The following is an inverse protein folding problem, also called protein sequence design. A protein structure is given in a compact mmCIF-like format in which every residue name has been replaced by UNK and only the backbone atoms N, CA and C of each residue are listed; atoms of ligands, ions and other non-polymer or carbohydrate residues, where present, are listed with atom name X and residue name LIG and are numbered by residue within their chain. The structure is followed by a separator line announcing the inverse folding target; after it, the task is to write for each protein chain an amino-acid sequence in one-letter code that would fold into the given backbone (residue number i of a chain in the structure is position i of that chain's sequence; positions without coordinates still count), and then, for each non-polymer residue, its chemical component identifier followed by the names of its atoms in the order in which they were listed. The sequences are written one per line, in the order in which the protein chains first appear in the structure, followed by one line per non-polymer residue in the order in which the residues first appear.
data_IF_581875972962
#
_entry.id   IF_581875972962
#
_cell.length_a   1.000
_cell.length_b   1.000
_cell.length_c   1.000
_cell.angle_alpha   90.00
_cell.angle_beta   90.00
_cell.angle_gamma   90.00
#
_symmetry.space_group_name_H-M   'P 1'
#
loop_
_entity.id
_entity.type
_entity.pdbx_description
1 polymer ?
#
# COMPACT_ATOMS: atom_id res chain seq x y z
N UNK A 1 -9.26 -9.00 6.19
CA UNK A 1 -8.15 -9.69 7.18
C UNK A 1 -8.40 -10.86 8.08
N UNK A 2 -9.53 -10.58 8.36
CA UNK A 2 -9.71 -11.66 9.74
C UNK A 2 -9.79 -12.96 9.02
N UNK A 3 -10.08 -13.78 7.91
CA UNK A 3 -9.98 -14.75 7.30
C UNK A 3 -8.45 -15.34 7.44
N UNK A 4 -7.60 -14.96 6.59
CA UNK A 4 -6.38 -14.97 6.98
C UNK A 4 -5.35 -15.29 7.66
N UNK A 5 -5.92 -14.35 9.23
CA UNK A 5 -5.44 -14.35 10.35
C UNK A 5 -5.85 -15.29 11.69
N UNK A 6 -7.67 -16.10 11.18
CA UNK A 6 -8.05 -17.04 11.56
C UNK A 6 -7.65 -18.44 11.13
N UNK A 7 -6.31 -18.18 10.01
CA UNK A 7 -5.81 -19.68 9.29
C UNK A 7 -6.58 -20.16 8.17
N UNK A 8 -7.63 -19.40 7.59
CA UNK A 8 -8.31 -20.73 6.64
C UNK A 8 -8.26 -20.56 5.45
N UNK A 9 -6.67 -19.57 5.27
CA UNK A 9 -5.88 -20.01 3.64
C UNK A 9 -5.22 -18.62 3.60
N UNK A 10 -4.34 -18.83 2.22
CA UNK A 10 -4.00 -17.74 1.79
C UNK A 10 -4.36 -16.56 1.15
N UNK A 11 -4.19 -15.50 1.22
CA UNK A 11 -4.57 -13.80 0.25
C UNK A 11 -3.43 -13.40 -0.37
N UNK A 12 -3.74 -12.34 -0.92
CA UNK A 12 -3.17 -11.62 -1.93
C UNK A 12 -3.43 -10.60 -1.54
N UNK A 13 -2.82 -9.61 -1.07
CA UNK A 13 -2.93 -8.41 -0.59
C UNK A 13 -1.94 -7.39 -0.54
N UNK A 14 -2.36 -6.05 -0.55
CA UNK A 14 -0.82 -4.87 -0.18
C UNK A 14 -0.51 -5.09 0.65
N UNK A 15 0.85 -4.67 0.64
CA UNK A 15 1.72 -4.77 2.06
C UNK A 15 1.89 -4.04 3.25
N UNK A 16 0.85 -2.46 2.63
CA UNK A 16 0.21 -1.26 3.32
C UNK A 16 -0.81 -2.09 4.50
N UNK A 17 -1.38 -2.78 4.14
CA UNK A 17 -2.44 -3.21 4.42
C UNK A 17 -1.94 -4.23 5.85
N UNK A 18 -1.26 -4.74 5.51
CA UNK A 18 -0.57 -6.37 6.06
C UNK A 18 0.49 -6.69 7.16
N UNK A 19 1.16 -4.85 6.88
CA UNK A 19 2.46 -4.26 7.36
C UNK A 19 2.64 -4.96 8.97
N UNK A 20 2.04 -4.45 10.23
CA UNK A 20 1.52 -4.59 11.22
C UNK A 20 1.43 -6.23 11.85
N UNK A 21 0.66 -6.84 10.98
CA UNK A 21 0.27 -8.26 11.05
C UNK A 21 1.68 -9.10 10.63
N UNK A 22 2.14 -8.61 9.81
CA UNK A 22 3.35 -9.30 9.80
C UNK A 22 5.04 -9.29 10.86
N UNK A 23 4.89 -7.63 11.19
CA UNK A 23 5.55 -7.33 12.47
C UNK A 23 5.57 -8.37 13.44
N UNK A 24 4.38 -8.58 13.77
CA UNK A 24 3.67 -9.14 15.09
C UNK A 24 3.64 -11.00 14.99
N UNK A 25 4.01 -10.97 13.71
CA UNK A 25 4.06 -12.51 13.54
C UNK A 25 2.68 -13.07 13.25
N UNK A 26 1.61 -12.42 13.14
CA UNK A 26 0.41 -13.24 12.90
C UNK A 26 -0.08 -13.51 11.65
N UNK A 27 0.73 -12.97 10.96
CA UNK A 27 0.68 -13.31 9.18
C UNK A 27 2.23 -13.66 8.76
N UNK A 28 2.40 -14.58 7.80
CA UNK A 28 3.76 -15.06 7.11
C UNK A 28 3.84 -15.20 5.97
N UNK A 29 4.64 -14.47 5.40
CA UNK A 29 4.77 -13.96 3.72
C UNK A 29 5.00 -15.72 3.17
N UNK A 30 4.22 -16.20 1.95
CA UNK A 30 4.57 -17.20 1.72
C UNK A 30 4.75 -16.75 0.01
N UNK A 31 5.41 -17.92 -0.53
CA UNK A 31 5.95 -17.60 -1.72
C UNK A 31 6.54 -16.32 -2.27
N UNK A 32 7.73 -16.15 -2.07
CA UNK A 32 8.10 -14.79 -2.10
C UNK A 32 8.27 -14.63 -3.11
N UNK A 33 8.73 -15.92 -4.54
CA UNK A 33 9.19 -15.11 -6.02
C UNK A 33 7.80 -14.07 -6.43
N UNK A 34 6.89 -14.86 -6.27
CA UNK A 34 5.51 -14.30 -6.39
C UNK A 34 5.39 -12.66 -6.20
N UNK A 35 5.42 -11.53 -6.55
CA UNK A 35 4.48 -10.34 -6.76
C UNK A 35 3.53 -9.92 -7.54
N UNK A 36 3.14 -8.46 -7.37
CA UNK A 36 1.85 -7.74 -8.09
C UNK A 36 2.26 -6.34 -7.82
N UNK A 37 2.31 -5.54 -8.81
CA UNK A 37 2.69 -4.23 -8.58
C UNK A 37 0.99 -3.63 -7.92
N UNK A 38 0.67 -3.13 -6.97
CA UNK A 38 -0.37 -2.15 -6.24
C UNK A 38 0.19 -0.47 -6.46
N UNK A 39 0.08 -0.10 -7.32
CA UNK A 39 0.02 1.33 -8.11
C UNK A 39 -1.05 2.20 -7.35
N UNK A 40 -0.44 3.21 -6.65
CA UNK A 40 -1.72 3.99 -6.43
C UNK A 40 -2.08 5.29 -7.49
N UNK A 41 -3.04 5.52 -8.40
CA UNK A 41 -3.40 6.46 -9.34
C UNK A 41 -4.13 7.47 -8.63
N UNK A 42 -3.51 8.72 -8.72
CA UNK A 42 -4.53 10.23 -8.92
C UNK A 42 -5.29 10.30 -10.34
N UNK A 43 -6.65 9.50 -10.16
CA UNK A 43 -7.28 10.06 -11.31
C UNK A 43 -7.96 11.25 -11.27
N UNK A 44 -8.31 11.52 -12.43
CA UNK A 44 -8.70 13.24 -12.63
C UNK A 44 -9.54 13.74 -14.05
N UNK A 45 -10.45 14.09 -13.91
CA UNK A 45 -11.05 14.61 -14.99
C UNK A 45 -10.07 15.40 -16.11
N UNK A 46 -9.98 15.21 -16.92
CA UNK A 46 -9.04 15.93 -17.65
C UNK A 46 -8.90 17.46 -17.81
N UNK A 47 -10.79 18.32 -17.95
CA UNK A 47 -10.72 19.52 -18.02
C UNK A 47 -9.82 19.92 -16.70
N UNK A 48 -10.33 19.04 -15.56
CA UNK A 48 -9.46 19.62 -14.09
C UNK A 48 -8.14 19.67 -13.79
N UNK A 49 -7.34 18.63 -14.30
CA UNK A 49 -6.07 17.94 -14.37
C UNK A 49 -5.05 19.23 -14.40
N UNK A 50 -5.23 20.41 -15.28
CA UNK A 50 -4.34 21.71 -15.30
C UNK A 50 -4.68 22.51 -13.87
N UNK A 51 -5.40 22.50 -13.88
CA UNK A 51 -6.28 23.11 -12.20
C UNK A 51 -4.98 23.30 -11.26
N UNK A 52 -4.45 24.60 -10.80
CA UNK A 52 -2.99 24.92 -9.63
C UNK A 52 -3.87 24.07 -8.63
N UNK A 53 -5.18 23.99 -8.12
CA UNK A 53 -5.27 23.58 -6.81
C UNK A 53 -5.14 21.74 -7.13
N UNK A 54 -5.46 21.07 -7.91
CA UNK A 54 -5.83 20.05 -8.08
C UNK A 54 -4.45 19.53 -7.98
N UNK A 55 -3.12 20.12 -8.66
CA UNK A 55 -1.93 19.86 -8.71
C UNK A 55 -1.27 19.83 -7.49
N UNK A 56 -1.37 21.05 -6.52
CA UNK A 56 -1.10 21.19 -5.59
C UNK A 56 -1.62 19.84 -4.22
N UNK A 57 -2.87 19.60 -4.27
CA UNK A 57 -3.42 18.97 -3.44
C UNK A 57 -3.10 17.18 -4.10
N UNK A 58 -2.80 17.17 -5.43
CA UNK A 58 -2.14 15.37 -5.61
C UNK A 58 -0.90 15.60 -5.38
N UNK A 59 0.14 16.74 -5.09
CA UNK A 59 1.49 16.69 -5.00
C UNK A 59 1.45 16.64 -3.34
N UNK A 60 0.41 17.30 -2.67
CA UNK A 60 0.55 16.91 -1.38
C UNK A 60 0.57 15.68 -0.22
N UNK A 61 -0.92 15.08 -1.44
CA UNK A 61 -0.93 13.88 -1.09
C UNK A 61 0.08 12.78 -1.49
N UNK A 62 0.84 12.42 -2.76
CA UNK A 62 1.83 11.94 -2.98
C UNK A 62 3.25 12.34 -2.27
N UNK A 63 3.24 13.48 -1.09
CA UNK A 63 4.14 13.47 -0.21
C UNK A 63 3.73 12.75 0.58
N UNK A 64 2.70 12.46 1.12
CA UNK A 64 2.29 12.55 2.96
C UNK A 64 2.34 10.76 2.32
N UNK A 65 2.17 10.28 1.25
CA UNK A 65 2.35 8.62 0.96
C UNK A 65 3.08 8.01 0.63
N UNK A 66 4.19 8.75 0.37
CA UNK A 66 5.81 8.17 0.36
C UNK A 66 6.77 8.76 1.05
N UNK A 67 6.64 9.33 1.84
CA UNK A 67 7.74 9.98 2.97
C UNK A 67 7.02 11.14 4.29
N UNK A 68 6.07 11.49 4.23
CA UNK A 68 5.13 11.68 5.53
C UNK A 68 4.80 10.90 6.88
N UNK A 69 4.25 11.29 7.15
CA UNK A 69 3.66 10.38 8.58
C UNK A 69 2.42 9.54 7.99
N UNK A 70 1.91 9.35 6.80
CA UNK A 70 1.13 8.69 6.23
C UNK A 70 2.03 7.25 5.11
N UNK A 71 3.07 7.76 5.04
CA UNK A 71 3.54 7.00 4.07
C UNK A 71 3.43 5.61 3.84
N UNK A 72 3.04 4.96 3.26
CA UNK A 72 2.72 3.78 2.74
C UNK A 72 4.34 3.27 2.95
N UNK A 73 3.28 1.65 3.87
CA UNK A 73 5.14 0.60 3.86
C UNK A 73 4.66 -0.33 2.06
N UNK A 74 5.96 0.03 1.69
CA UNK A 74 6.13 -0.15 0.43
C UNK A 74 7.23 -1.47 -0.16
N UNK A 75 7.91 -1.76 0.96
CA UNK A 75 8.70 -3.36 1.07
C UNK A 75 8.65 -3.83 2.04
N UNK A 76 9.29 -4.91 1.90
CA UNK A 76 9.04 -6.44 2.49
C UNK A 76 9.45 -6.14 4.17
N UNK A 77 8.57 -6.20 4.81
CA UNK A 77 8.45 -6.28 6.35
C UNK A 77 9.00 -7.44 7.21
N UNK A 78 10.49 -7.46 6.88
CA UNK A 78 11.14 -8.58 7.51
C UNK A 78 12.06 -9.49 7.04
N UNK A 79 13.00 -8.52 6.19
CA UNK A 79 13.86 -9.30 5.72
C UNK A 79 13.58 -10.51 4.91
N UNK A 80 13.08 -11.17 4.15
CA UNK A 80 12.43 -11.77 3.67
C UNK A 80 11.74 -11.57 2.20
#
# INVERSE_FOLDING_TARGET
MQWAKEGYGIVMVSIWDVAESLRAGELVRVLPDYRQSADVWAVTAERLSSSARIQVCIEFLREQLTRGPYALVTRDVGGL
#
